data_IF_268332301781
#
_entry.id   IF_268332301781
#
_cell.length_a   1.000
_cell.length_b   1.000
_cell.length_c   1.000
_cell.angle_alpha   90.00
_cell.angle_beta   90.00
_cell.angle_gamma   90.00
#
_symmetry.space_group_name_H-M   'P 1'
#
loop_
_entity.id
_entity.type
_entity.pdbx_description
1 polymer ?
#
# COMPACT_ATOMS: atom_id res chain seq x y z
N UNK A 1 -48.39 18.73 -44.73
CA UNK A 1 -48.61 19.74 -43.67
C UNK A 1 -48.27 20.16 -42.78
N UNK A 2 -48.10 20.85 -42.20
CA UNK A 2 -46.54 21.44 -40.82
C UNK A 2 -48.06 20.85 -40.05
N UNK A 3 -49.38 21.16 -40.11
CA UNK A 3 -51.06 20.69 -38.85
C UNK A 3 -50.45 19.92 -38.54
N UNK A 4 -50.37 18.38 -39.18
CA UNK A 4 -50.50 16.87 -39.00
C UNK A 4 -49.06 16.49 -38.08
N UNK A 5 -47.95 17.32 -38.44
CA UNK A 5 -46.60 16.97 -37.64
C UNK A 5 -47.11 17.42 -36.17
N UNK A 6 -47.90 18.36 -35.95
CA UNK A 6 -48.11 19.49 -34.91
C UNK A 6 -48.71 18.34 -33.94
N UNK A 7 -49.89 18.16 -34.72
CA UNK A 7 -51.13 17.08 -34.32
C UNK A 7 -50.48 16.19 -33.79
N UNK A 8 -49.80 14.95 -34.15
CA UNK A 8 -49.02 13.97 -34.43
C UNK A 8 -47.75 13.56 -33.11
N UNK A 9 -47.48 15.16 -33.11
CA UNK A 9 -46.70 15.55 -31.82
C UNK A 9 -47.55 15.74 -30.76
N UNK A 10 -48.78 16.56 -30.84
CA UNK A 10 -49.02 16.42 -30.01
C UNK A 10 -49.94 15.69 -29.02
N UNK A 11 -50.48 14.81 -30.04
CA UNK A 11 -50.81 13.32 -29.24
C UNK A 11 -50.23 11.96 -29.08
N UNK A 12 -48.71 12.32 -29.74
CA UNK A 12 -48.23 11.10 -29.34
C UNK A 12 -48.28 10.61 -27.93
N UNK A 13 -47.76 11.04 -26.78
CA UNK A 13 -48.36 10.85 -25.37
C UNK A 13 -49.75 10.32 -24.76
N UNK A 14 -50.57 11.18 -26.01
CA UNK A 14 -51.82 10.59 -25.37
C UNK A 14 -51.97 9.04 -26.10
N UNK A 15 -51.57 9.10 -27.20
CA UNK A 15 -51.57 7.74 -28.40
C UNK A 15 -50.75 6.59 -27.64
N UNK A 16 -49.50 6.91 -26.43
CA UNK A 16 -48.97 6.45 -25.85
C UNK A 16 -49.77 5.30 -25.01
N UNK A 17 -50.07 6.36 -23.76
CA UNK A 17 -50.71 5.79 -23.19
C UNK A 17 -52.04 4.69 -23.46
N UNK A 18 -52.62 5.13 -24.09
CA UNK A 18 -53.98 4.49 -24.41
C UNK A 18 -53.23 2.78 -24.60
N UNK A 19 -52.05 2.98 -25.89
CA UNK A 19 -51.58 1.84 -26.19
C UNK A 19 -51.28 1.11 -24.82
N UNK A 20 -50.12 1.56 -24.36
CA UNK A 20 -49.78 0.84 -22.67
C UNK A 20 -51.20 0.10 -21.61
N UNK A 21 -52.20 0.82 -21.65
CA UNK A 21 -53.42 0.69 -21.23
C UNK A 21 -54.05 -0.55 -21.56
N UNK A 22 -54.27 -0.76 -23.08
CA UNK A 22 -54.43 -1.88 -23.81
C UNK A 22 -53.65 -2.96 -23.76
N UNK A 23 -52.41 -2.93 -23.65
CA UNK A 23 -51.34 -4.23 -23.53
C UNK A 23 -51.01 -4.45 -22.08
N UNK A 24 -51.30 -3.80 -20.66
CA UNK A 24 -51.23 -4.11 -19.71
C UNK A 24 -52.91 -5.17 -19.43
N UNK A 25 -53.95 -4.37 -20.17
CA UNK A 25 -55.42 -4.93 -19.83
C UNK A 25 -55.31 -6.77 -21.03
N UNK A 26 -54.52 -6.54 -22.08
CA UNK A 26 -54.75 -8.23 -23.15
C UNK A 26 -53.29 -8.56 -22.28
N UNK A 27 -52.50 -8.56 -21.32
CA UNK A 27 -51.24 -9.46 -21.63
C UNK A 27 -51.46 -9.90 -20.41
N UNK A 28 -51.97 -9.50 -19.12
CA UNK A 28 -52.43 -9.24 -17.86
C UNK A 28 -51.00 -9.87 -16.64
N UNK A 29 -50.54 -8.57 -16.70
CA UNK A 29 -48.90 -9.43 -16.37
C UNK A 29 -49.03 -9.33 -14.86
N UNK A 30 -49.67 -9.15 -14.09
CA UNK A 30 -50.20 -9.52 -12.67
C UNK A 30 -51.68 -9.43 -12.30
N UNK A 31 -52.35 -10.02 -11.36
CA UNK A 31 -53.45 -9.96 -10.77
C UNK A 31 -53.54 -9.29 -9.43
N UNK A 32 -54.68 -9.47 -8.92
CA UNK A 32 -54.99 -8.84 -7.38
C UNK A 32 -54.30 -9.81 -6.69
N UNK A 33 -54.06 -9.46 -5.15
CA UNK A 33 -53.48 -10.39 -4.75
C UNK A 33 -51.74 -10.66 -4.51
N UNK A 34 -51.08 -10.21 -5.78
CA UNK A 34 -50.10 -10.15 -6.47
C UNK A 34 -49.13 -9.00 -5.67
N UNK A 35 -47.46 -9.14 -5.11
CA UNK A 35 -46.67 -8.64 -4.81
C UNK A 35 -46.04 -8.03 -6.05
N UNK A 36 -46.09 -6.50 -6.04
CA UNK A 36 -45.65 -5.70 -7.15
C UNK A 36 -44.32 -4.80 -6.58
N UNK A 37 -43.28 -4.94 -7.33
CA UNK A 37 -42.47 -3.73 -7.17
C UNK A 37 -42.33 -2.91 -8.23
N UNK A 38 -42.56 -1.41 -8.26
CA UNK A 38 -42.58 -0.96 -9.47
C UNK A 38 -41.76 0.47 -9.12
N UNK A 39 -40.05 0.51 -9.76
CA UNK A 39 -38.69 1.19 -9.74
C UNK A 39 -39.37 2.86 -8.94
N UNK A 40 -39.12 3.13 -8.54
CA UNK A 40 -39.24 4.18 -7.66
C UNK A 40 -40.51 5.06 -7.20
N UNK A 41 -41.77 4.14 -7.20
CA UNK A 41 -43.04 4.25 -6.78
C UNK A 41 -43.41 3.64 -5.85
N UNK A 42 -42.54 2.35 -5.50
CA UNK A 42 -42.88 1.38 -4.07
C UNK A 42 -42.95 -0.29 -4.39
N UNK A 43 -43.70 -0.62 -3.21
CA UNK A 43 -43.47 -2.12 -3.55
C UNK A 43 -44.97 -1.98 -2.64
N UNK A 44 -45.65 -2.87 -2.96
CA UNK A 44 -47.31 -3.30 -2.21
C UNK A 44 -47.87 -4.64 -2.91
N UNK A 45 -49.02 -5.18 -2.43
CA UNK A 45 -50.00 -5.99 -2.73
C UNK A 45 -51.29 -5.15 -3.45
N UNK A 46 -51.20 -5.97 -5.00
CA UNK A 46 -52.11 -5.62 -5.83
C UNK A 46 -53.52 -5.38 -5.20
N UNK A 47 -54.20 -4.42 -4.85
CA UNK A 47 -55.36 -4.13 -4.57
C UNK A 47 -56.71 -4.75 -5.27
N UNK A 48 -56.36 -3.30 -6.66
CA UNK A 48 -57.38 -3.52 -7.57
C UNK A 48 -56.65 -2.93 -9.21
N UNK A 49 -57.06 -3.47 -9.76
CA UNK A 49 -56.43 -3.28 -11.41
C UNK A 49 -57.98 -2.42 -12.13
N UNK A 50 -57.60 -1.36 -12.18
CA UNK A 50 -58.45 -0.38 -13.62
C UNK A 50 -57.91 0.26 -14.81
N UNK A 51 -59.03 0.66 -15.38
CA UNK A 51 -58.58 1.04 -17.00
C UNK A 51 -57.70 2.35 -17.00
N UNK A 52 -57.73 2.97 -15.64
CA UNK A 52 -56.86 3.80 -15.39
C UNK A 52 -55.80 4.02 -14.64
N UNK A 53 -55.64 2.50 -13.72
CA UNK A 53 -54.24 2.66 -13.24
C UNK A 53 -54.48 1.44 -12.05
N UNK A 54 -53.25 0.90 -11.18
CA UNK A 54 -53.26 -0.20 -11.11
C UNK A 54 -53.11 0.13 -8.81
N UNK A 55 -54.50 0.34 -7.94
CA UNK A 55 -54.02 0.40 -6.70
C UNK A 55 -53.23 -0.77 -6.21
N UNK A 56 -52.10 -0.22 -5.16
CA UNK A 56 -51.67 -1.27 -4.71
C UNK A 56 -51.20 -0.57 -3.12
N UNK A 57 -51.24 -1.67 -2.16
CA UNK A 57 -50.99 -1.42 -0.58
C UNK A 57 -49.83 -1.66 -0.30
N UNK A 58 -49.23 -0.44 -0.05
CA UNK A 58 -47.59 -0.86 0.70
C UNK A 58 -47.66 -1.86 1.86
N UNK A 59 -46.20 -1.91 2.42
CA UNK A 59 -46.65 -2.70 3.64
C UNK A 59 -46.73 -1.97 5.10
N UNK A 60 -46.91 -0.64 4.78
CA UNK A 60 -46.53 0.37 6.12
C UNK A 60 -48.51 0.78 5.76
N UNK A 61 -49.35 0.17 4.88
CA UNK A 61 -50.78 -0.08 5.29
C UNK A 61 -50.94 1.50 4.14
N UNK A 62 -50.28 2.30 3.57
CA UNK A 62 -50.77 3.08 2.35
C UNK A 62 -51.37 2.74 1.41
N UNK A 63 -51.96 3.31 0.63
CA UNK A 63 -52.50 3.19 -0.48
C UNK A 63 -51.51 3.54 -1.63
N UNK A 64 -51.23 3.62 -2.70
CA UNK A 64 -50.44 3.81 -4.04
C UNK A 64 -51.24 3.74 -4.91
N UNK A 65 -51.78 4.65 -5.66
CA UNK A 65 -52.39 4.09 -7.40
C UNK A 65 -51.49 4.82 -8.06
N UNK A 66 -50.98 4.03 -8.98
CA UNK A 66 -49.75 4.18 -10.20
C UNK A 66 -51.08 4.14 -11.85
N UNK A 67 -50.90 5.21 -12.51
CA UNK A 67 -51.41 4.96 -13.42
C UNK A 67 -50.92 4.21 -14.67
N UNK A 68 -51.51 3.35 -15.50
CA UNK A 68 -51.18 2.54 -16.49
C UNK A 68 -50.14 3.20 -17.24
N UNK A 69 -49.81 4.84 -17.88
CA UNK A 69 -48.90 5.52 -18.46
C UNK A 69 -47.69 4.94 -17.82
N UNK A 70 -47.55 5.23 -16.98
CA UNK A 70 -46.02 4.74 -16.22
C UNK A 70 -45.73 3.47 -15.97
N UNK A 71 -46.55 2.58 -15.43
CA UNK A 71 -46.76 0.95 -15.66
C UNK A 71 -45.50 0.54 -17.11
N UNK A 72 -46.57 0.92 -18.13
CA UNK A 72 -46.35 0.86 -19.36
C UNK A 72 -44.54 1.53 -19.93
N UNK A 73 -43.79 2.23 -19.13
CA UNK A 73 -42.61 3.08 -19.36
C UNK A 73 -41.82 2.21 -18.14
N UNK A 74 -41.74 1.95 -17.04
CA UNK A 74 -41.07 1.53 -15.99
C UNK A 74 -40.98 -0.25 -15.92
N UNK A 75 -40.23 -0.78 -15.26
CA UNK A 75 -39.91 -1.92 -15.10
C UNK A 75 -40.70 -2.65 -13.86
N UNK A 76 -41.08 -3.39 -13.47
CA UNK A 76 -42.34 -4.20 -12.86
C UNK A 76 -41.86 -5.35 -12.12
N UNK A 77 -41.35 -5.82 -11.41
CA UNK A 77 -41.15 -7.09 -10.86
C UNK A 77 -42.29 -7.38 -9.77
N UNK A 78 -42.49 -8.38 -10.48
CA UNK A 78 -43.91 -9.43 -9.68
C UNK A 78 -43.29 -10.30 -8.76
N UNK A 79 -43.90 -10.79 -7.73
CA UNK A 79 -43.98 -11.45 -6.92
C UNK A 79 -45.67 -12.18 -7.05
N UNK A 80 -45.42 -13.51 -7.65
CA UNK A 80 -47.13 -13.42 -7.79
C UNK A 80 -47.92 -14.56 -6.99
N UNK A 81 -48.95 -14.61 -6.57
CA UNK A 81 -49.65 -14.93 -5.16
C UNK A 81 -49.73 -16.55 -5.37
N UNK A 82 -49.24 -16.94 -6.16
CA UNK A 82 -50.01 -18.28 -6.49
C UNK A 82 -48.22 -19.08 -6.52
N UNK A 83 -47.21 -18.47 -6.53
CA UNK A 83 -45.56 -18.78 -6.93
C UNK A 83 -44.70 -19.11 -5.56
N UNK A 84 -44.27 -19.43 -5.75
CA UNK A 84 -43.39 -20.10 -5.02
C UNK A 84 -41.97 -18.85 -4.68
N UNK A 85 -42.28 -17.47 -4.35
CA UNK A 85 -41.32 -16.56 -4.85
C UNK A 85 -40.16 -16.77 -3.39
N UNK A 86 -38.74 -16.67 -3.48
CA UNK A 86 -38.12 -16.66 -2.76
C UNK A 86 -37.57 -15.14 -1.51
N UNK A 87 -36.74 -15.45 -0.71
CA UNK A 87 -36.20 -14.43 -0.29
C UNK A 87 -34.69 -14.96 0.10
N UNK A 88 -34.27 -13.53 0.74
CA UNK A 88 -32.62 -14.26 0.98
C UNK A 88 -32.69 -12.96 2.22
N UNK A 89 -31.69 -13.77 3.25
CA UNK A 89 -31.34 -13.10 4.48
C UNK A 89 -29.96 -13.64 4.84
N UNK A 90 -29.07 -12.72 5.58
CA UNK A 90 -27.93 -12.77 5.49
C UNK A 90 -27.56 -13.03 7.17
N UNK A 91 -26.45 -13.42 7.50
CA UNK A 91 -25.68 -13.73 8.97
C UNK A 91 -23.98 -13.98 8.87
N UNK A 92 -23.63 -13.99 9.86
CA UNK A 92 -22.40 -14.05 9.47
C UNK A 92 -21.36 -14.73 11.12
N UNK A 93 -21.00 -15.67 11.09
CA UNK A 93 -20.17 -16.22 12.06
C UNK A 93 -18.84 -16.17 12.12
N UNK A 94 -17.99 -16.70 13.24
CA UNK A 94 -17.00 -16.55 13.68
C UNK A 94 -15.99 -18.16 12.78
N UNK A 95 -14.81 -17.85 12.34
CA UNK A 95 -14.02 -18.65 11.52
C UNK A 95 -13.82 -19.85 12.51
N UNK A 96 -14.23 -19.74 13.92
CA UNK A 96 -14.08 -21.80 14.49
C UNK A 96 -15.36 -22.82 14.47
N UNK A 97 -16.66 -22.20 13.79
CA UNK A 97 -17.49 -22.92 13.67
C UNK A 97 -17.82 -23.55 12.88
N UNK A 98 -17.78 -25.12 12.84
CA UNK A 98 -17.82 -25.71 11.43
C UNK A 98 -18.52 -25.17 10.03
N UNK A 99 -18.27 -24.66 9.17
CA UNK A 99 -19.24 -24.62 7.89
C UNK A 99 -20.09 -25.36 7.78
N UNK A 100 -20.19 -27.40 7.91
CA UNK A 100 -21.16 -28.41 7.07
C UNK A 100 -22.39 -28.19 9.16
N UNK A 101 -21.65 -28.06 9.51
CA UNK A 101 -22.50 -28.40 11.05
C UNK A 101 -23.52 -26.64 10.80
N UNK A 102 -23.46 -25.77 10.72
CA UNK A 102 -23.61 -24.29 11.10
C UNK A 102 -25.08 -24.52 9.47
N UNK A 103 -24.09 -24.58 8.50
CA UNK A 103 -25.56 -24.87 6.87
C UNK A 103 -26.22 -25.77 7.12
N UNK A 104 -25.92 -26.99 8.07
CA UNK A 104 -27.21 -27.97 8.37
C UNK A 104 -28.27 -27.52 9.77
N UNK A 105 -27.76 -27.02 10.23
CA UNK A 105 -28.09 -26.75 11.45
C UNK A 105 -29.26 -25.49 11.43
N UNK A 106 -28.62 -24.16 10.52
CA UNK A 106 -29.69 -23.30 9.75
C UNK A 106 -30.66 -23.69 9.50
N UNK A 107 -29.78 -24.33 8.43
CA UNK A 107 -31.12 -25.07 7.03
C UNK A 107 -32.63 -25.82 8.16
N UNK A 108 -32.46 -26.70 8.66
CA UNK A 108 -33.27 -27.43 9.69
C UNK A 108 -34.11 -26.27 10.47
N UNK A 109 -33.37 -25.41 10.85
CA UNK A 109 -34.04 -24.23 11.62
C UNK A 109 -35.04 -23.17 10.83
N UNK A 110 -34.55 -22.65 9.62
CA UNK A 110 -35.17 -21.94 8.63
C UNK A 110 -36.57 -22.84 8.26
N UNK A 111 -36.21 -24.44 8.04
CA UNK A 111 -37.75 -24.69 7.30
C UNK A 111 -38.83 -24.93 8.20
N UNK A 112 -38.41 -25.07 9.91
CA UNK A 112 -39.60 -25.17 10.71
C UNK A 112 -40.60 -23.93 10.81
N UNK A 113 -40.21 -23.36 9.82
CA UNK A 113 -41.28 -21.30 9.88
C UNK A 113 -42.58 -21.75 8.66
N UNK A 114 -43.62 -21.69 9.52
CA UNK A 114 -44.96 -21.15 8.98
C UNK A 114 -45.03 -20.99 7.74
N UNK A 115 -44.67 -19.59 7.06
CA UNK A 115 -44.38 -19.04 6.28
C UNK A 115 -43.20 -19.12 5.19
N UNK A 116 -42.34 -20.50 5.56
CA UNK A 116 -41.62 -21.06 4.82
C UNK A 116 -41.75 -22.31 4.07
N UNK A 117 -41.89 -22.70 2.63
CA UNK A 117 -42.37 -23.60 1.87
C UNK A 117 -41.66 -24.31 1.88
N UNK A 118 -42.64 -25.61 2.41
CA UNK A 118 -42.18 -27.60 2.70
C UNK A 118 -41.75 -27.70 1.30
N UNK A 119 -42.57 -27.56 0.24
CA UNK A 119 -42.01 -28.05 -1.26
C UNK A 119 -40.63 -27.88 -1.64
N UNK A 120 -40.02 -26.65 -1.11
CA UNK A 120 -38.54 -26.47 -1.88
C UNK A 120 -37.55 -26.08 -0.33
N UNK A 121 -36.79 -27.13 -0.47
CA UNK A 121 -35.44 -26.93 0.97
C UNK A 121 -34.91 -25.32 1.04
N UNK A 122 -34.76 -25.07 1.97
CA UNK A 122 -33.72 -23.86 2.31
C UNK A 122 -32.32 -24.30 1.88
N UNK A 123 -31.92 -23.04 1.30
CA UNK A 123 -30.41 -23.39 1.02
C UNK A 123 -29.77 -22.20 1.85
N UNK A 124 -28.61 -23.12 2.50
CA UNK A 124 -27.73 -22.16 3.33
C UNK A 124 -26.45 -22.41 2.72
N UNK A 125 -25.73 -21.39 2.43
CA UNK A 125 -24.28 -21.16 1.51
C UNK A 125 -23.38 -20.46 2.19
N UNK A 126 -22.33 -20.42 2.15
CA UNK A 126 -21.33 -18.94 2.34
C UNK A 126 -21.54 -18.60 1.35
N UNK A 127 -21.41 -17.14 1.64
CA UNK A 127 -21.50 -16.15 0.45
C UNK A 127 -20.31 -15.64 0.59
N UNK A 128 -19.44 -15.30 1.40
CA UNK A 128 -18.05 -14.94 1.24
C UNK A 128 -17.14 -15.45 2.73
N UNK A 129 -15.76 -15.26 2.91
CA UNK A 129 -15.16 -15.16 3.73
C UNK A 129 -14.60 -13.38 3.81
N UNK A 130 -15.54 -12.90 5.02
CA UNK A 130 -15.03 -11.96 5.55
C UNK A 130 -14.20 -11.36 6.73
N UNK A 131 -13.66 -10.61 6.71
CA UNK A 131 -13.08 -9.65 7.52
C UNK A 131 -12.47 -10.10 8.95
N UNK A 132 -13.79 -10.63 9.47
CA UNK A 132 -13.98 -10.62 10.76
C UNK A 132 -14.78 -12.17 11.14
N UNK A 133 -15.27 -12.97 9.61
CA UNK A 133 -16.05 -14.36 9.74
C UNK A 133 -16.47 -14.88 8.47
N UNK A 134 -17.00 -15.89 8.83
CA UNK A 134 -17.41 -16.29 7.35
C UNK A 134 -18.99 -15.68 7.21
N UNK A 135 -19.19 -15.19 6.25
CA UNK A 135 -20.54 -14.85 5.77
C UNK A 135 -21.68 -15.71 5.33
N UNK A 136 -22.65 -15.91 5.25
CA UNK A 136 -23.91 -17.02 5.11
C UNK A 136 -25.10 -16.24 4.50
N UNK A 137 -25.60 -17.00 3.23
CA UNK A 137 -26.69 -16.57 2.88
C UNK A 137 -27.70 -17.83 2.76
N UNK A 138 -28.92 -17.01 3.07
CA UNK A 138 -30.18 -18.13 3.03
C UNK A 138 -30.74 -17.68 2.36
N UNK A 139 -31.15 -18.86 0.76
CA UNK A 139 -32.21 -18.60 0.27
C UNK A 139 -33.46 -19.62 0.85
N UNK A 140 -34.78 -18.69 1.21
CA UNK A 140 -36.06 -19.73 1.09
C UNK A 140 -36.91 -19.65 0.49
N UNK A 141 -37.97 -20.20 0.69
CA UNK A 141 -39.36 -19.89 -0.31
C UNK A 141 -40.35 -19.56 0.65
N UNK A 142 -41.39 -18.71 0.12
CA UNK A 142 -42.47 -18.28 1.19
C UNK A 142 -44.10 -19.05 -0.07
N UNK A 143 -44.51 -19.65 0.83
CA UNK A 143 -45.90 -19.56 0.60
C UNK A 143 -46.63 -18.41 0.64
N UNK A 144 -46.70 -17.18 1.20
CA UNK A 144 -47.37 -16.08 0.83
C UNK A 144 -46.01 -15.27 1.41
N UNK A 145 -45.64 -14.24 -0.24
CA UNK A 145 -44.92 -13.44 0.07
C UNK A 145 -45.35 -11.93 0.29
N UNK A 146 -46.64 -12.31 0.45
CA UNK A 146 -47.33 -10.92 1.20
C UNK A 146 -46.52 -10.44 2.25
N UNK A 147 -46.36 -11.46 3.17
CA UNK A 147 -45.61 -11.34 4.77
C UNK A 147 -44.54 -11.76 4.52
N UNK A 148 -43.66 -11.53 3.29
CA UNK A 148 -42.15 -11.58 3.66
C UNK A 148 -41.14 -10.86 5.52
N UNK A 149 -41.68 -9.65 5.27
CA UNK A 149 -40.90 -8.74 6.57
C UNK A 149 -40.64 -9.70 7.87
N UNK A 150 -42.13 -9.77 8.17
CA UNK A 150 -42.07 -10.83 9.71
C UNK A 150 -41.57 -12.00 9.36
N UNK A 151 -41.52 -12.83 8.21
CA UNK A 151 -41.18 -14.08 7.62
C UNK A 151 -39.49 -14.29 8.27
N UNK A 152 -38.98 -12.92 7.26
CA UNK A 152 -37.59 -12.48 7.40
C UNK A 152 -36.87 -12.05 8.62
N UNK A 153 -38.05 -11.89 9.56
CA UNK A 153 -37.27 -11.23 10.99
C UNK A 153 -37.57 -12.70 11.41
N UNK A 154 -38.66 -13.25 11.45
CA UNK A 154 -38.95 -14.61 12.07
C UNK A 154 -37.51 -15.75 11.86
N UNK A 155 -37.46 -15.81 10.62
CA UNK A 155 -36.11 -16.68 10.54
C UNK A 155 -34.76 -16.38 10.66
N UNK A 156 -34.77 -14.68 11.08
CA UNK A 156 -33.00 -14.33 11.53
C UNK A 156 -33.70 -15.03 12.70
N UNK A 157 -34.94 -14.66 13.76
CA UNK A 157 -35.14 -15.66 14.99
C UNK A 157 -34.72 -16.95 15.19
N UNK A 158 -35.48 -17.76 14.19
CA UNK A 158 -34.72 -19.31 14.34
C UNK A 158 -33.39 -19.28 14.64
N UNK A 159 -32.57 -18.47 13.45
CA UNK A 159 -31.02 -19.24 13.20
C UNK A 159 -30.69 -18.90 14.22
N UNK A 160 -30.71 -17.47 15.22
CA UNK A 160 -30.21 -16.64 16.40
C UNK A 160 -30.20 -17.94 17.51
N UNK A 161 -31.82 -18.66 17.82
CA UNK A 161 -31.30 -19.86 18.60
C UNK A 161 -30.87 -20.76 17.81
N UNK A 162 -30.66 -21.20 16.79
CA UNK A 162 -30.42 -22.32 16.42
C UNK A 162 -28.69 -22.58 16.63
N UNK A 163 -28.36 -21.69 16.80
CA UNK A 163 -26.60 -21.20 16.69
C UNK A 163 -26.39 -20.90 18.00
N UNK A 164 -27.22 -20.08 18.98
CA UNK A 164 -26.90 -19.97 20.60
C UNK A 164 -26.62 -21.64 20.46
N UNK A 165 -27.86 -22.84 20.42
CA UNK A 165 -27.83 -23.81 21.07
C UNK A 165 -26.53 -24.53 21.01
N UNK A 166 -25.58 -24.66 19.86
CA UNK A 166 -24.50 -25.18 18.99
C UNK A 166 -23.67 -24.16 19.96
N UNK A 167 -23.25 -23.28 20.73
CA UNK A 167 -22.40 -22.44 21.10
C UNK A 167 -21.23 -21.78 19.84
N UNK A 168 -22.20 -21.68 18.86
CA UNK A 168 -21.86 -20.71 17.44
C UNK A 168 -21.98 -19.41 17.58
N UNK A 169 -20.97 -18.64 17.85
CA UNK A 169 -20.70 -17.18 17.91
C UNK A 169 -21.08 -16.25 16.48
N UNK A 170 -21.99 -15.02 16.62
CA UNK A 170 -21.71 -14.13 15.73
C UNK A 170 -20.50 -13.48 15.50
N UNK A 171 -20.01 -13.33 14.11
CA UNK A 171 -18.65 -12.52 14.10
C UNK A 171 -19.27 -10.75 14.17
N UNK A 172 -17.95 -10.52 15.11
CA UNK A 172 -18.03 -8.92 15.67
C UNK A 172 -16.74 -8.70 14.86
N UNK A 173 -16.79 -6.88 14.48
CA UNK A 173 -15.32 -6.63 14.19
C UNK A 173 -14.14 -7.11 14.95
N UNK A 174 -13.39 -7.55 14.62
CA UNK A 174 -12.32 -8.37 15.35
C UNK A 174 -10.49 -7.77 14.68
N UNK A 175 -9.79 -7.05 15.68
CA UNK A 175 -8.70 -6.74 15.30
C UNK A 175 -7.83 -7.31 16.03
N UNK A 176 -6.34 -8.00 15.28
CA UNK A 176 -5.73 -8.64 16.24
C UNK A 176 -4.79 -7.04 16.19
N UNK A 177 -4.20 -7.15 17.40
CA UNK A 177 -3.48 -5.81 17.87
C UNK A 177 -2.09 -6.92 18.41
N UNK A 178 -1.37 -6.98 17.10
CA UNK A 178 0.36 -7.04 17.38
C UNK A 178 0.71 -6.18 17.77
N UNK A 179 1.22 -6.59 19.48
CA UNK A 179 1.88 -5.61 20.74
C UNK A 179 3.65 -6.04 20.39
N UNK A 180 3.99 -5.33 19.19
CA UNK A 180 5.20 -5.43 19.39
C UNK A 180 6.05 -4.40 20.40
N UNK A 181 6.60 -5.26 21.10
CA UNK A 181 7.64 -4.59 22.31
C UNK A 181 8.81 -3.86 21.25
N UNK A 182 8.81 -2.67 21.71
CA UNK A 182 9.94 -1.62 21.14
C UNK A 182 11.24 -1.91 21.95
N UNK A 183 12.12 -2.35 20.44
CA UNK A 183 13.18 -2.48 20.94
C UNK A 183 13.56 -1.59 22.48
N UNK A 184 14.36 -1.89 23.49
CA UNK A 184 14.41 -1.21 24.53
C UNK A 184 15.09 0.23 23.68
N UNK A 185 14.90 1.39 23.66
CA UNK A 185 15.86 2.35 23.24
C UNK A 185 16.98 1.98 24.33
N UNK A 186 18.24 1.85 23.73
CA UNK A 186 19.06 1.56 24.51
C UNK A 186 19.28 2.45 25.58
N UNK A 187 19.18 2.22 26.60
CA UNK A 187 19.80 3.79 27.40
C UNK A 187 20.85 4.78 26.83
N UNK A 188 20.81 5.74 27.07
CA UNK A 188 22.05 6.74 26.63
C UNK A 188 23.18 6.66 26.77
N UNK A 189 23.73 6.11 28.27
CA UNK A 189 24.93 5.46 29.00
C UNK A 189 25.09 4.26 27.85
N UNK A 190 24.32 3.33 27.42
CA UNK A 190 24.34 2.46 26.65
C UNK A 190 24.88 2.27 24.99
N UNK A 191 24.09 3.47 24.70
CA UNK A 191 24.52 4.07 23.44
C UNK A 191 26.35 4.72 23.06
N UNK A 192 26.15 5.26 24.19
CA UNK A 192 27.43 6.23 24.65
C UNK A 192 28.44 5.16 24.81
N UNK A 193 28.31 4.26 25.23
CA UNK A 193 29.48 3.24 25.49
C UNK A 193 29.74 2.43 24.66
N UNK A 194 28.92 2.21 23.35
CA UNK A 194 29.11 1.52 21.91
C UNK A 194 29.98 2.13 21.30
N UNK A 195 29.31 3.68 21.22
CA UNK A 195 30.09 4.78 20.31
C UNK A 195 31.90 4.61 20.85
N UNK A 196 31.79 4.79 22.52
CA UNK A 196 33.67 4.80 22.65
C UNK A 196 33.97 3.43 22.13
N UNK A 197 33.57 2.60 22.36
CA UNK A 197 33.93 1.23 21.79
C UNK A 197 34.71 0.85 20.17
N UNK A 198 33.70 1.72 19.53
CA UNK A 198 33.86 1.75 18.12
C UNK A 198 35.01 2.70 17.86
N UNK A 199 35.25 3.88 18.63
CA UNK A 199 36.16 4.80 18.54
C UNK A 199 37.55 3.99 18.75
N UNK A 200 37.17 3.70 19.92
CA UNK A 200 38.77 3.03 20.33
C UNK A 200 39.43 2.09 19.38
N UNK A 201 38.34 1.14 18.54
CA UNK A 201 39.15 0.28 16.68
C UNK A 201 39.75 1.13 16.39
N UNK A 202 39.79 2.23 15.81
CA UNK A 202 40.48 3.50 14.97
C UNK A 202 41.43 3.41 15.49
N UNK A 203 42.40 2.96 14.77
CA UNK A 203 43.82 3.54 14.79
C UNK A 203 44.16 4.96 14.92
N UNK A 204 43.67 5.53 14.38
CA UNK A 204 44.31 7.01 14.03
C UNK A 204 43.84 7.52 15.58
N UNK A 205 42.31 7.05 16.32
CA UNK A 205 42.05 7.40 17.84
C UNK A 205 43.32 6.69 19.18
N UNK A 206 43.99 6.01 18.49
CA UNK A 206 44.88 5.45 19.73
C UNK A 206 45.86 6.00 20.51
N UNK A 207 46.06 7.78 20.56
CA UNK A 207 47.13 8.36 21.42
C UNK A 207 45.57 8.78 22.29
N UNK A 208 44.67 8.63 22.42
CA UNK A 208 43.78 9.49 23.25
C UNK A 208 43.45 8.16 24.71
N UNK A 209 43.29 9.60 25.28
CA UNK A 209 42.38 8.42 26.59
C UNK A 209 41.18 8.67 26.71
N UNK A 210 40.66 7.60 27.00
CA UNK A 210 39.29 7.02 27.55
C UNK A 210 38.17 7.98 27.83
N UNK A 211 38.68 9.29 28.74
CA UNK A 211 38.14 10.25 28.93
C UNK A 211 38.15 11.49 27.52
N UNK A 212 38.75 11.31 26.48
CA UNK A 212 39.15 11.77 25.32
C UNK A 212 38.52 11.28 24.27
N UNK A 213 38.02 9.99 24.35
CA UNK A 213 37.43 8.93 23.50
C UNK A 213 35.96 9.29 23.87
N UNK A 214 35.58 9.40 25.39
CA UNK A 214 34.28 9.94 25.60
C UNK A 214 33.60 10.91 25.40
N UNK A 215 34.20 12.37 25.14
CA UNK A 215 34.04 13.81 24.91
C UNK A 215 34.21 13.38 22.89
N UNK A 216 34.80 12.82 22.87
CA UNK A 216 34.43 12.40 21.03
C UNK A 216 33.15 11.71 20.69
N UNK A 217 32.95 10.79 21.38
CA UNK A 217 31.48 9.85 21.16
C UNK A 217 30.44 10.80 21.50
N UNK A 218 30.63 11.72 22.60
CA UNK A 218 29.30 12.57 22.66
C UNK A 218 29.41 13.54 21.28
N UNK A 219 30.57 14.01 20.80
CA UNK A 219 30.15 14.82 19.59
C UNK A 219 30.23 14.00 18.03
N UNK A 220 29.64 12.65 18.37
CA UNK A 220 29.63 11.91 16.76
C UNK A 220 27.96 11.77 16.35
N UNK A 221 27.62 12.23 15.33
CA UNK A 221 26.84 11.34 14.49
C UNK A 221 26.62 10.33 13.82
N UNK A 222 25.69 9.06 14.19
CA UNK A 222 25.63 8.40 13.01
C UNK A 222 25.46 8.25 12.08
N UNK A 223 25.29 7.64 10.94
CA UNK A 223 24.36 7.86 9.70
C UNK A 223 24.67 6.45 8.55
N UNK A 224 23.89 5.97 8.03
CA UNK A 224 23.56 5.37 6.97
C UNK A 224 23.49 5.21 5.91
N UNK A 225 24.40 4.46 5.06
CA UNK A 225 24.71 5.11 3.79
C UNK A 225 24.16 3.92 2.91
N UNK A 226 23.43 4.12 1.50
CA UNK A 226 23.03 2.91 0.93
C UNK A 226 24.00 2.84 -0.28
N UNK A 227 24.26 1.64 -0.82
CA UNK A 227 25.00 0.61 -2.23
C UNK A 227 25.34 1.58 -2.74
N UNK A 228 26.35 2.43 -3.50
CA UNK A 228 26.39 3.31 -4.78
C UNK A 228 25.78 5.20 -4.29
N UNK A 229 25.66 5.27 -2.95
CA UNK A 229 25.27 6.72 -2.66
C UNK A 229 26.45 6.93 -1.82
N UNK A 230 27.12 8.40 -2.64
CA UNK A 230 28.02 9.26 -2.41
C UNK A 230 27.82 9.62 -0.68
N UNK A 231 28.65 9.27 0.14
CA UNK A 231 28.84 10.02 1.11
C UNK A 231 29.91 10.93 1.51
N UNK A 232 30.88 11.44 0.34
CA UNK A 232 31.62 12.61 0.31
C UNK A 232 31.91 12.86 -1.52
N UNK A 233 31.61 14.61 -2.21
CA UNK A 233 31.75 14.49 -3.30
C UNK A 233 32.60 15.12 -2.99
N UNK A 234 33.82 14.95 -4.11
CA UNK A 234 34.97 15.70 -4.70
C UNK A 234 34.59 17.31 -5.20
N UNK A 235 35.70 18.21 -4.61
CA UNK A 235 35.61 19.67 -4.43
C UNK A 235 34.58 20.65 -3.71
N UNK A 236 33.88 19.83 -2.86
CA UNK A 236 33.10 20.35 -1.45
C UNK A 236 33.84 20.89 -0.80
N UNK A 237 33.70 21.68 -0.03
CA UNK A 237 34.01 22.28 1.28
C UNK A 237 33.76 21.05 2.11
N UNK A 238 34.63 20.64 2.92
CA UNK A 238 34.01 19.52 4.05
C UNK A 238 35.26 19.94 5.31
N UNK A 239 33.58 19.83 6.27
CA UNK A 239 33.90 20.21 8.02
C UNK A 239 34.05 19.20 8.69
N UNK A 240 34.33 17.90 8.20
CA UNK A 240 33.76 17.05 8.98
C UNK A 240 34.69 15.59 8.72
N UNK A 241 35.08 14.89 9.41
CA UNK A 241 35.57 13.59 8.69
C UNK A 241 34.80 12.12 9.26
N UNK A 242 34.60 11.28 8.50
CA UNK A 242 34.20 9.80 8.72
C UNK A 242 34.57 8.46 9.31
N UNK A 243 33.93 7.77 10.26
CA UNK A 243 34.89 6.66 10.66
C UNK A 243 34.01 5.33 9.99
N UNK A 244 34.12 4.79 9.76
CA UNK A 244 33.60 3.32 9.01
C UNK A 244 33.14 2.45 10.29
N UNK A 245 32.24 2.10 10.72
CA UNK A 245 31.71 1.61 11.75
C UNK A 245 31.36 0.07 11.53
N UNK A 246 30.64 0.13 9.79
CA UNK A 246 30.01 -1.44 9.39
C UNK A 246 30.43 -1.02 8.02
N UNK A 247 30.23 -1.99 7.16
CA UNK A 247 30.65 -1.73 5.68
C UNK A 247 31.44 -1.69 5.14
N UNK A 248 31.81 -0.59 3.82
CA UNK A 248 32.89 -0.61 2.63
C UNK A 248 32.49 0.38 1.64
N UNK A 249 33.56 1.04 2.02
CA UNK A 249 33.33 2.61 0.86
C UNK A 249 34.70 2.56 -0.11
N UNK A 250 34.30 2.98 -1.47
CA UNK A 250 35.50 3.04 -2.58
C UNK A 250 35.72 4.85 -2.68
N UNK A 251 36.73 4.71 -2.73
CA UNK A 251 37.34 6.56 -3.19
C UNK A 251 37.65 6.69 -4.83
N UNK A 252 37.42 7.67 -5.21
CA UNK A 252 37.39 7.50 -6.20
C UNK A 252 37.44 8.76 -6.74
N UNK A 253 38.50 8.97 -7.73
CA UNK A 253 38.75 10.27 -8.69
C UNK A 253 37.89 10.00 -10.11
N UNK A 254 37.72 11.43 -10.54
CA UNK A 254 37.13 11.54 -11.70
C UNK A 254 37.98 11.51 -13.20
N UNK A 255 37.49 10.74 -13.90
CA UNK A 255 38.86 10.56 -15.13
C UNK A 255 37.82 10.52 -16.35
N UNK A 256 37.95 11.47 -17.05
CA UNK A 256 37.16 11.92 -18.55
C UNK A 256 35.75 11.18 -18.21
N UNK A 257 35.84 9.98 -19.02
CA UNK A 257 34.36 9.32 -18.52
C UNK A 257 34.36 8.39 -17.50
N UNK A 258 34.73 7.90 -16.82
CA UNK A 258 34.25 6.89 -15.65
C UNK A 258 35.12 7.57 -14.30
N UNK A 259 34.94 6.98 -12.93
CA UNK A 259 35.23 7.13 -11.71
C UNK A 259 36.42 6.28 -11.77
N UNK A 260 37.89 6.67 -11.59
CA UNK A 260 38.63 5.53 -11.33
C UNK A 260 38.76 5.74 -9.49
N UNK A 261 38.35 3.87 -9.14
CA UNK A 261 38.89 3.66 -7.72
C UNK A 261 40.09 4.12 -7.68
N UNK A 262 40.46 4.95 -6.27
CA UNK A 262 41.92 4.82 -6.06
C UNK A 262 42.23 4.03 -4.79
N UNK A 263 41.43 3.40 -4.11
CA UNK A 263 41.37 2.85 -2.50
C UNK A 263 39.98 2.55 -2.11
N UNK A 264 39.79 1.10 -1.65
CA UNK A 264 38.74 0.75 -1.09
C UNK A 264 39.14 0.61 0.64
N UNK A 265 38.31 1.23 1.60
CA UNK A 265 38.61 1.31 2.96
C UNK A 265 37.18 0.42 3.39
N UNK A 266 37.31 0.13 4.57
CA UNK A 266 36.79 -0.93 5.33
C UNK A 266 36.22 -0.72 6.90
N UNK A 267 35.97 -1.24 7.52
CA UNK A 267 35.33 -1.28 9.30
C UNK A 267 36.48 -0.56 9.41
N UNK A 268 36.37 0.20 10.60
CA UNK A 268 37.61 0.89 11.24
C UNK A 268 38.63 2.28 10.47
N UNK A 269 38.39 1.56 9.38
CA UNK A 269 38.94 3.17 8.51
C UNK A 269 38.13 4.58 8.47
N UNK A 270 38.82 5.56 8.10
CA UNK A 270 38.36 6.74 8.18
C UNK A 270 38.86 7.35 6.84
N UNK A 271 37.83 8.54 6.71
CA UNK A 271 37.72 9.13 5.41
C UNK A 271 37.51 10.74 5.30
N UNK A 272 37.89 11.97 5.22
CA UNK A 272 37.53 12.88 4.96
C UNK A 272 38.48 14.07 6.43
N UNK A 273 39.43 12.97 6.57
CA UNK A 273 40.44 14.04 7.36
C UNK A 273 41.44 15.11 6.72
N UNK A 274 41.83 15.11 5.60
CA UNK A 274 42.53 16.40 5.14
C UNK A 274 41.56 17.82 4.71
N UNK A 275 40.54 17.07 4.12
CA UNK A 275 39.73 18.82 4.19
C UNK A 275 39.44 19.11 5.48
N UNK A 276 39.19 18.05 6.40
CA UNK A 276 38.95 18.90 7.77
C UNK A 276 40.12 19.47 8.80
N UNK A 277 41.94 19.07 7.86
CA UNK A 277 42.42 19.52 8.81
C UNK A 277 43.21 20.52 7.93
N UNK A 278 43.57 20.29 6.68
CA UNK A 278 43.52 21.21 5.68
C UNK A 278 43.08 23.04 5.52
N UNK A 279 41.66 22.37 5.56
CA UNK A 279 40.82 23.53 5.17
C UNK A 279 40.24 23.23 3.46
N UNK A 280 41.29 22.52 2.43
CA UNK A 280 41.07 22.54 0.99
C UNK A 280 39.76 21.95 1.28
N UNK A 281 39.57 21.87 -0.22
CA UNK A 281 38.08 20.99 -0.95
C UNK A 281 38.38 19.43 -0.46
N UNK A 282 37.11 18.59 -0.46
CA UNK A 282 37.27 17.45 -0.75
C UNK A 282 38.31 16.57 -1.99
N UNK A 283 39.34 16.16 -2.03
CA UNK A 283 40.50 15.69 -2.63
C UNK A 283 39.59 14.27 -4.19
N UNK A 284 38.92 13.50 -3.15
CA UNK A 284 38.23 13.16 -3.91
C UNK A 284 36.33 12.72 -3.66
N UNK A 285 36.16 11.45 -4.34
CA UNK A 285 34.77 10.97 -4.25
C UNK A 285 34.50 9.56 -2.70
N UNK A 286 33.73 9.62 -2.34
CA UNK A 286 33.64 8.35 -1.30
C UNK A 286 32.30 7.59 -1.31
N UNK A 287 32.88 6.80 -2.22
CA UNK A 287 31.03 6.09 -2.61
C UNK A 287 31.08 4.93 -1.68
N UNK A 288 29.77 4.51 -0.67
CA UNK A 288 29.38 3.25 -0.33
C UNK A 288 29.21 2.35 -1.21
N UNK A 289 29.98 1.07 -1.33
CA UNK A 289 29.82 -0.42 -2.25
C UNK A 289 28.96 -1.08 -1.40
N UNK A 290 28.79 -1.34 -0.16
CA UNK A 290 27.83 -1.94 0.25
C UNK A 290 26.70 -1.27 1.57
N UNK A 291 26.12 -1.32 2.03
CA UNK A 291 24.83 -0.43 2.86
C UNK A 291 26.08 -0.42 4.13
N UNK A 292 26.39 0.76 4.26
CA UNK A 292 27.82 1.33 5.23
C UNK A 292 27.11 2.15 6.29
N UNK A 293 27.13 2.16 7.63
CA UNK A 293 27.26 3.10 9.32
C UNK A 293 28.69 3.88 9.07
N UNK A 294 28.20 4.82 9.31
CA UNK A 294 29.61 5.89 9.76
C UNK A 294 29.45 6.67 10.68
N UNK A 295 30.28 6.73 11.73
CA UNK A 295 30.64 7.77 12.51
C UNK A 295 31.21 8.96 11.82
N UNK A 296 30.30 10.60 11.50
CA UNK A 296 30.46 11.66 11.68
C UNK A 296 30.87 12.23 12.75
N UNK A 297 32.13 12.97 12.51
CA UNK A 297 32.79 13.89 13.40
C UNK A 297 33.11 15.38 12.81
N UNK A 298 32.58 16.18 13.57
CA UNK A 298 32.50 17.77 12.79
C UNK A 298 33.67 18.12 13.64
N UNK A 299 34.26 19.53 13.02
CA UNK A 299 35.14 20.43 13.20
C UNK A 299 35.28 20.57 14.89
N UNK A 300 33.90 21.04 15.13
CA UNK A 300 33.36 21.18 16.64
C UNK A 300 33.81 20.64 18.01
N UNK A 301 33.98 19.53 17.29
CA UNK A 301 33.84 18.07 18.24
C UNK A 301 35.50 17.88 18.27
N UNK A 302 36.02 17.75 17.06
CA UNK A 302 37.25 17.26 17.19
C UNK A 302 38.66 18.27 17.42
N UNK A 303 38.36 19.69 17.22
CA UNK A 303 38.89 20.98 18.07
C UNK A 303 39.28 20.86 19.23
N UNK A 304 38.85 20.49 20.08
CA UNK A 304 39.51 20.52 21.70
C UNK A 304 40.15 18.91 21.97
N UNK A 305 40.02 18.19 20.96
CA UNK A 305 40.88 17.15 20.99
C UNK A 305 42.34 17.66 20.36
N UNK A 306 42.33 17.74 19.31
CA UNK A 306 43.65 18.29 18.59
C UNK A 306 44.64 19.25 19.55
N UNK A 307 43.46 20.30 20.48
CA UNK A 307 44.12 20.89 21.20
C UNK A 307 44.62 20.26 22.70
N UNK A 308 44.42 19.86 22.98
CA UNK A 308 44.39 18.72 24.27
C UNK A 308 45.42 17.62 23.55
N UNK A 309 45.91 16.99 22.72
CA UNK A 309 46.73 16.44 22.13
C UNK A 309 47.63 16.41 20.87
N UNK A 310 48.66 16.97 21.17
CA UNK A 310 49.54 17.34 19.91
C UNK A 310 49.94 15.95 19.24
N UNK A 311 50.30 14.88 19.60
CA UNK A 311 50.37 13.55 19.05
C UNK A 311 49.49 13.43 18.03
N UNK A 312 48.43 13.17 18.24
CA UNK A 312 47.22 13.28 17.71
C UNK A 312 47.79 14.08 15.88
N UNK A 313 47.99 15.29 16.31
CA UNK A 313 47.94 16.15 15.43
C UNK A 313 49.07 15.64 14.79
N UNK A 314 50.06 15.27 15.24
CA UNK A 314 51.42 14.88 14.42
C UNK A 314 50.97 13.35 13.19
N UNK A 315 49.97 12.59 14.25
CA UNK A 315 49.83 11.23 13.69
C UNK A 315 48.68 11.53 12.28
N UNK A 316 47.89 12.25 12.31
CA UNK A 316 46.98 12.59 11.72
C UNK A 316 47.99 13.31 10.20
N UNK A 317 48.68 14.42 10.65
CA UNK A 317 49.27 14.73 9.59
C UNK A 317 50.62 14.05 8.49
N UNK A 318 51.20 13.39 9.32
CA UNK A 318 52.03 12.42 8.60
C UNK A 318 51.07 11.26 7.39
N UNK A 319 49.87 10.35 8.17
CA UNK A 319 48.88 9.87 7.34
C UNK A 319 48.50 10.76 5.90
N UNK A 320 48.07 12.51 6.50
CA UNK A 320 47.49 13.52 5.83
C UNK A 320 48.62 13.42 4.28
N UNK A 321 49.74 13.23 5.06
CA UNK A 321 51.03 13.70 3.82
C UNK A 321 51.18 12.12 2.78
N UNK A 322 50.67 10.67 3.65
CA UNK A 322 50.91 9.87 2.55
C UNK A 322 49.82 9.80 1.73
N UNK A 323 48.43 9.98 2.24
CA UNK A 323 47.54 9.86 1.22
C UNK A 323 48.09 10.73 0.05
N UNK A 324 48.06 12.23 0.41
CA UNK A 324 47.85 12.65 -0.41
C UNK A 324 48.88 12.63 -1.68
N UNK A 325 50.33 12.03 -1.10
CA UNK A 325 51.31 11.48 -2.31
C UNK A 325 50.66 10.14 -2.97
N UNK A 326 50.00 9.16 -2.48
CA UNK A 326 49.34 8.52 -3.13
C UNK A 326 48.22 8.80 -4.23
N UNK A 327 47.52 9.79 -4.18
CA UNK A 327 46.64 10.70 -4.31
C UNK A 327 47.27 11.26 -5.85
N UNK A 328 48.47 12.01 -5.58
CA UNK A 328 49.09 12.75 -6.16
C UNK A 328 49.87 11.97 -7.44
N UNK A 329 50.44 10.50 -6.96
CA UNK A 329 51.04 9.80 -8.22
C UNK A 329 50.00 9.05 -8.86
N UNK A 330 48.25 8.85 -8.17
CA UNK A 330 47.73 8.66 -9.23
C UNK A 330 47.32 9.14 -10.08
N UNK A 331 46.80 10.53 -9.72
CA UNK A 331 46.94 12.13 -10.83
C UNK A 331 48.09 11.97 -11.67
N UNK A 332 49.57 11.62 -11.26
CA UNK A 332 50.74 11.77 -12.04
C UNK A 332 50.58 10.71 -13.19
N UNK A 333 50.77 9.61 -12.32
CA UNK A 333 50.51 8.67 -13.72
C UNK A 333 49.00 8.44 -14.85
N UNK A 334 48.14 9.58 -14.20
CA UNK A 334 46.90 9.47 -15.49
C UNK A 334 47.29 10.40 -16.01
N UNK A 335 48.18 11.84 -15.90
CA UNK A 335 48.24 12.68 -16.75
C UNK A 335 49.28 12.18 -18.28
N UNK A 336 50.96 11.05 -17.62
CA UNK A 336 51.25 10.78 -18.03
C UNK A 336 50.82 9.49 -19.16
N UNK A 337 49.81 8.85 -18.47
CA UNK A 337 48.85 7.62 -19.24
C UNK A 337 48.03 8.51 -20.50
N UNK A 338 47.74 10.01 -20.21
CA UNK A 338 46.74 10.68 -21.26
C UNK A 338 48.02 11.65 -22.17
N UNK A 339 49.10 11.52 -21.81
CA UNK A 339 49.95 12.29 -22.89
C UNK A 339 50.81 11.38 -23.99
N UNK A 340 50.57 10.11 -23.35
CA UNK A 340 51.46 8.87 -23.81
C UNK A 340 49.91 8.13 -24.87
N UNK A 341 49.34 8.43 -24.65
CA UNK A 341 47.74 7.92 -25.10
C UNK A 341 47.62 9.22 -26.73
N UNK A 342 47.84 10.34 -26.08
CA UNK A 342 48.08 11.41 -26.90
C UNK A 342 48.89 11.43 -28.14
N UNK A 343 50.10 11.27 -27.85
CA UNK A 343 51.43 10.84 -28.73
C UNK A 343 51.23 10.04 -29.51
N UNK A 344 50.74 8.67 -28.67
CA UNK A 344 50.37 7.60 -29.92
C UNK A 344 49.52 7.73 -31.00
N UNK A 345 48.28 8.13 -30.46
CA UNK A 345 47.11 8.66 -31.80
C UNK A 345 47.77 9.76 -32.50
N UNK A 346 48.46 10.98 -31.92
CA UNK A 346 49.10 11.64 -33.12
C UNK A 346 50.09 10.89 -33.99
N UNK A 347 51.04 10.06 -33.82
CA UNK A 347 51.82 9.13 -34.05
C UNK A 347 51.37 8.23 -35.21
N UNK A 348 49.64 7.70 -34.67
CA UNK A 348 48.81 7.07 -35.63
C UNK A 348 48.61 7.75 -36.65
N UNK A 349 48.14 9.07 -36.77
CA UNK A 349 47.84 9.47 -37.30
C UNK A 349 48.91 10.19 -38.43
N UNK A 350 50.07 10.73 -38.19
CA UNK A 350 51.22 10.51 -39.11
C UNK A 350 51.53 9.63 -39.75
N UNK A 351 51.78 7.94 -39.13
CA UNK A 351 51.80 7.08 -40.18
C UNK A 351 50.89 6.85 -40.85
N UNK A 352 49.63 6.74 -41.16
CA UNK A 352 48.47 6.88 -41.70
C UNK A 352 48.56 7.86 -43.12
N UNK A 353 49.20 9.01 -42.52
CA UNK A 353 49.33 10.42 -43.47
C UNK A 353 50.32 10.04 -44.43
N UNK A 354 51.43 9.28 -43.61
CA UNK A 354 52.89 8.91 -44.90
C UNK A 354 52.80 7.97 -45.68
N UNK A 355 51.88 6.63 -44.87
CA UNK A 355 51.37 5.75 -46.09
C UNK A 355 49.93 6.10 -46.57
N UNK A 356 49.46 7.04 -46.89
CA UNK A 356 48.34 7.64 -47.56
C UNK A 356 46.98 6.70 -47.44
N UNK A 357 46.69 6.43 -45.86
CA UNK A 357 45.65 5.42 -45.26
C UNK A 357 44.53 6.12 -44.90
N UNK A 358 43.47 6.26 -45.57
CA UNK A 358 42.21 7.30 -45.20
C UNK A 358 41.58 6.72 -44.19
N UNK A 359 41.22 7.06 -43.63
CA UNK A 359 40.19 7.45 -42.06
C UNK A 359 39.06 6.73 -42.57
N UNK A 360 38.73 5.90 -41.82
CA UNK A 360 37.00 5.17 -41.88
C UNK A 360 36.85 5.56 -40.83
#
# INVERSE_FOLDING_TARGET
>A
TIIGIVVGLALQETLGNLFACLALQADQPFQVGDVINVTGKGTGVVESVSWRGVKIRTFQNKLVIISNAVLGKDAIEVAPKNNLNARIVYFSTVYSASPANTAHRVREAVRLNENVSQKMRPIVRIRNLGESGVEWEIKYWLDDYSKYNDTDALVRERVWYALKREQVEFSYPTRIIHMQDKPEEMPAEDVFNTLAERLNRVSIFSPLSDDEIEKLADSCSTRVYAPGEAIVRQGQEGNSMFVITRGSVKVQIPEKDYQKTINTLGENDFFGEMSLLTGEPRSANVIAVVESEVLRIDKAGLKPIFESNPALVEAVSELVEERRELLRQSQAAQAEAETADAERKGMLRSIRKFFGLRQS
#
